data_IF_503619076681
#
_entry.id   IF_503619076681
#
_cell.length_a   1.000
_cell.length_b   1.000
_cell.length_c   1.000
_cell.angle_alpha   90.00
_cell.angle_beta   90.00
_cell.angle_gamma   90.00
#
_symmetry.space_group_name_H-M   'P 1'
#
loop_
_entity.id
_entity.type
_entity.pdbx_description
1 polymer ?
#
# COMPACT_ATOMS: atom_id res chain seq x y z
N UNK A 1 -20.83 16.31 0.44
CA UNK A 1 -20.85 15.33 1.21
C UNK A 1 -19.82 14.41 0.79
N UNK A 2 -19.31 14.90 2.34
CA UNK A 2 -17.83 14.29 2.96
C UNK A 2 -17.75 12.66 3.23
N UNK A 3 -17.23 12.05 3.05
CA UNK A 3 -17.08 10.57 2.80
C UNK A 3 -15.86 10.65 4.76
N UNK A 4 -16.76 10.07 6.27
CA UNK A 4 -16.47 8.92 6.64
C UNK A 4 -14.74 8.88 6.54
N UNK A 5 -13.92 9.79 7.81
CA UNK A 5 -12.74 9.56 7.99
C UNK A 5 -12.33 8.90 9.10
N UNK A 6 -12.94 8.11 9.78
CA UNK A 6 -12.59 7.81 11.23
C UNK A 6 -11.66 6.34 11.44
N UNK A 7 -11.79 5.32 10.34
CA UNK A 7 -11.70 3.71 10.31
C UNK A 7 -10.29 3.32 9.52
N UNK A 8 -9.65 4.38 9.00
CA UNK A 8 -8.51 3.65 7.54
C UNK A 8 -7.24 4.17 8.51
N UNK A 9 -7.04 4.68 9.99
CA UNK A 9 -5.90 4.79 10.52
C UNK A 9 -4.72 3.34 9.97
N UNK A 10 -3.30 3.70 9.45
CA UNK A 10 -2.85 2.79 8.68
C UNK A 10 -1.89 2.33 9.99
N UNK A 11 -1.77 0.99 10.25
CA UNK A 11 -0.27 0.55 11.00
C UNK A 11 0.93 0.91 10.52
N UNK A 12 2.10 0.92 11.48
CA UNK A 12 3.19 1.52 10.66
C UNK A 12 3.85 0.67 9.35
N UNK A 13 3.67 -0.65 9.62
CA UNK A 13 3.71 -1.70 8.14
C UNK A 13 2.68 -0.79 6.80
N UNK A 14 1.51 -0.86 7.03
CA UNK A 14 0.88 -0.19 5.92
C UNK A 14 1.08 1.08 5.57
N UNK A 15 2.14 1.83 6.52
CA UNK A 15 2.11 3.52 5.94
C UNK A 15 3.45 3.65 5.39
N UNK A 16 4.05 2.32 5.63
CA UNK A 16 5.36 2.41 4.60
C UNK A 16 5.18 1.95 3.04
N UNK A 17 4.24 0.62 3.00
CA UNK A 17 3.79 1.07 1.74
C UNK A 17 3.03 2.22 1.27
N UNK A 18 2.23 2.61 2.01
CA UNK A 18 1.70 3.94 1.37
C UNK A 18 2.60 5.27 0.95
N UNK A 19 3.27 5.38 1.83
CA UNK A 19 4.36 6.55 1.49
C UNK A 19 5.48 5.89 0.71
N UNK A 20 5.88 4.23 0.37
CA UNK A 20 6.42 4.17 -0.89
C UNK A 20 5.49 4.59 -2.32
N UNK A 21 4.01 4.24 -2.43
CA UNK A 21 3.39 4.45 -3.20
C UNK A 21 3.33 6.05 -3.48
N UNK A 22 2.98 6.74 -2.35
CA UNK A 22 2.57 8.09 -2.49
C UNK A 22 4.20 8.60 -3.18
N UNK A 23 4.96 8.23 -2.91
CA UNK A 23 6.71 8.71 -3.82
C UNK A 23 6.74 8.07 -5.04
N UNK A 24 5.98 7.07 -5.24
CA UNK A 24 6.24 6.81 -6.88
C UNK A 24 4.83 5.14 -7.34
N UNK A 25 3.76 6.01 -8.09
CA UNK A 25 2.53 4.32 -8.13
C UNK A 25 2.52 5.21 -9.63
N UNK A 26 1.96 4.05 -10.23
CA UNK A 26 1.78 2.62 -9.76
C UNK A 26 2.98 1.61 -9.12
N UNK A 27 3.09 1.07 -8.41
CA UNK A 27 4.09 -0.12 -8.22
C UNK A 27 3.65 -1.87 -8.03
N UNK A 28 4.30 -2.55 -8.72
CA UNK A 28 4.00 -4.08 -8.31
C UNK A 28 4.20 -4.12 -6.68
N UNK A 29 3.76 -5.70 -6.72
CA UNK A 29 4.34 -6.30 -5.09
C UNK A 29 5.59 -6.16 -4.77
N UNK A 30 6.43 -6.79 -5.98
CA UNK A 30 7.79 -6.72 -6.36
C UNK A 30 8.36 -5.27 -5.81
N UNK A 31 8.35 -4.49 -6.25
CA UNK A 31 8.94 -3.20 -6.33
C UNK A 31 8.47 -2.98 -4.87
N UNK A 32 7.34 -2.97 -4.29
CA UNK A 32 6.94 -2.89 -2.91
C UNK A 32 7.81 -3.38 -1.87
N UNK A 33 7.87 -4.29 -2.41
CA UNK A 33 8.79 -5.31 -1.54
C UNK A 33 10.42 -5.45 -1.47
N UNK A 34 10.56 -5.00 -2.41
CA UNK A 34 12.40 -4.45 -2.56
C UNK A 34 12.48 -3.01 -1.73
N UNK A 35 11.48 -2.31 -2.30
CA UNK A 35 11.77 -1.27 -1.03
C UNK A 35 11.60 -0.98 0.28
N UNK A 36 10.53 -1.84 0.55
CA UNK A 36 10.78 -2.65 2.52
C UNK A 36 11.58 -2.77 2.57
N UNK A 37 12.28 -4.14 1.99
CA UNK A 37 13.20 -4.53 2.38
C UNK A 37 14.59 -3.67 2.31
N UNK A 38 14.66 -2.37 1.92
CA UNK A 38 15.88 -1.96 1.39
C UNK A 38 15.29 -0.60 3.15
N UNK A 39 14.36 -0.30 3.27
CA UNK A 39 14.32 0.20 5.08
C UNK A 39 14.06 -1.10 6.01
N UNK A 40 13.39 -1.83 5.95
CA UNK A 40 12.85 -2.60 7.19
C UNK A 40 12.31 -4.11 6.61
N UNK A 41 13.38 -4.88 7.02
CA UNK A 41 13.45 -6.22 7.02
C UNK A 41 12.08 -7.18 7.14
N UNK A 42 11.40 -7.19 6.17
CA UNK A 42 9.97 -7.22 6.06
C UNK A 42 10.21 -8.62 5.00
N UNK A 43 9.76 -9.85 5.48
CA UNK A 43 9.60 -11.00 4.51
C UNK A 43 8.53 -10.80 3.76
N UNK A 44 8.45 -11.24 2.31
CA UNK A 44 7.88 -11.22 1.45
C UNK A 44 6.32 -12.25 1.31
N UNK A 45 6.19 -12.98 2.12
CA UNK A 45 4.72 -13.14 2.00
C UNK A 45 3.83 -12.04 3.47
N UNK A 46 4.62 -10.95 4.56
CA UNK A 46 4.57 -10.56 5.28
C UNK A 46 3.78 -9.10 4.76
N UNK A 47 4.82 -8.57 3.54
CA UNK A 47 4.23 -7.45 2.93
C UNK A 47 3.31 -7.73 1.88
N UNK A 48 2.81 -9.30 1.35
CA UNK A 48 1.76 -9.48 0.52
C UNK A 48 0.42 -9.59 1.57
N UNK A 49 0.70 -10.33 2.49
CA UNK A 49 -0.42 -9.83 3.73
C UNK A 49 -0.69 -8.74 3.84
N UNK A 50 -0.03 -7.85 3.97
CA UNK A 50 -0.59 -6.03 4.46
C UNK A 50 -0.89 -5.64 3.18
N UNK A 51 -0.42 -5.91 2.06
CA UNK A 51 -0.98 -5.29 0.86
C UNK A 51 -2.53 -5.93 0.88
N UNK A 52 -2.22 -6.99 0.91
CA UNK A 52 -4.30 -7.70 0.77
C UNK A 52 -5.17 -7.14 1.73
N UNK A 53 -4.45 -7.12 2.90
CA UNK A 53 -5.72 -6.07 3.79
C UNK A 53 -6.06 -4.82 3.69
N UNK A 54 -4.67 -4.26 3.39
CA UNK A 54 -4.58 -2.56 3.13
C UNK A 54 -5.70 -2.58 1.83
N UNK A 55 -5.81 -3.45 0.91
CA UNK A 55 -6.99 -3.66 -0.26
C UNK A 55 -7.86 -4.00 0.26
N UNK A 56 -8.74 -4.94 1.05
CA UNK A 56 -9.45 -5.56 2.08
C UNK A 56 -10.07 -4.30 2.28
N UNK A 57 -9.42 -3.87 3.31
CA UNK A 57 -9.80 -2.07 4.08
C UNK A 57 -9.85 -1.12 3.38
N UNK A 58 -9.57 -0.72 1.49
CA UNK A 58 -9.77 -0.13 0.57
C UNK A 58 -8.63 1.20 0.68
N UNK A 59 -7.74 0.58 1.83
CA UNK A 59 -6.48 1.71 1.38
C UNK A 59 -5.99 1.62 0.31
N UNK A 60 -6.02 0.37 -0.66
CA UNK A 60 -5.21 0.74 -1.92
C UNK A 60 -5.64 0.17 -2.66
N UNK A 61 -5.79 0.56 -4.30
CA UNK A 61 -6.59 -0.23 -5.09
C UNK A 61 -5.08 -1.20 -6.04
N UNK A 62 -5.70 -2.14 -6.72
CA UNK A 62 -5.11 -2.90 -7.42
C UNK A 62 -5.78 -2.94 -9.13
N UNK A 63 -4.84 -3.02 -9.86
CA UNK A 63 -5.46 -2.99 -11.54
C UNK A 63 -4.54 -4.15 -11.81
N UNK A 64 -5.13 -5.30 -13.05
CA UNK A 64 -4.22 -6.31 -13.17
C UNK A 64 -3.48 -5.50 -14.78
N UNK A 65 -2.33 -6.22 -14.55
CA UNK A 65 -1.22 -5.60 -15.61
C UNK A 65 -0.63 -6.46 -16.22
N UNK A 66 -1.28 -7.13 -17.18
CA UNK A 66 -0.55 -8.86 -17.46
C UNK A 66 -0.54 -9.87 -16.44
N UNK A 67 0.61 -10.02 -16.33
CA UNK A 67 1.23 -11.24 -15.27
C UNK A 67 1.29 -10.31 -14.15
N UNK A 68 1.18 -9.13 -13.93
CA UNK A 68 1.03 -9.04 -12.66
C UNK A 68 0.24 -7.68 -12.21
N UNK A 69 0.37 -7.34 -10.64
CA UNK A 69 -0.89 -6.58 -10.34
C UNK A 69 0.06 -5.19 -10.10
N UNK A 70 -0.63 -4.15 -10.53
CA UNK A 70 -0.46 -2.85 -9.99
C UNK A 70 -1.17 -2.29 -8.85
N UNK A 71 -0.55 -2.07 -8.07
CA UNK A 71 -0.94 -1.26 -6.64
C UNK A 71 -1.17 0.29 -6.66
N UNK A 72 -1.93 0.96 -6.73
CA UNK A 72 -2.13 2.46 -6.11
C UNK A 72 -2.75 2.70 -4.56
N UNK A 73 -2.01 3.92 -4.24
CA UNK A 73 -3.03 4.47 -3.12
C UNK A 73 -4.13 4.79 -3.50
N UNK A 74 -5.08 4.04 -2.74
CA UNK A 74 -6.63 4.63 -2.46
C UNK A 74 -6.63 6.15 -1.89
N UNK A 75 -5.67 6.70 -0.92
CA UNK A 75 -5.81 7.14 0.26
C UNK A 75 -4.49 8.43 0.02
N UNK A 76 -5.23 9.51 -0.35
CA UNK A 76 -4.47 10.76 -0.05
C UNK A 76 -3.68 10.55 1.36
N UNK A 77 -2.58 11.36 1.24
CA UNK A 77 -1.54 11.77 2.95
C UNK A 77 -2.73 13.26 3.07
N UNK A 78 -3.27 12.72 4.18
CA UNK A 78 -4.15 13.73 5.22
C UNK A 78 -3.38 14.28 6.16
N UNK A 79 -2.15 15.24 5.40
CA UNK A 79 -1.99 16.02 6.29
C UNK A 79 -3.15 17.08 7.14
N UNK A 80 -3.07 16.39 8.53
CA UNK A 80 -3.22 17.30 9.50
C UNK A 80 -2.25 18.03 10.04
#
# INVERSE_FOLDING_TARGET
MTMDKNTNMPTAAELEILNILWKKEPLTVKEIHEKLVEKKDVGYTTALKIMQNMTAKGLLRREPNGKSHLYFSNIKKEET
#
